data_IF_876350563677
#
_entry.id   IF_876350563677
#
_cell.length_a   1.000
_cell.length_b   1.000
_cell.length_c   1.000
_cell.angle_alpha   90.00
_cell.angle_beta   90.00
_cell.angle_gamma   90.00
#
_symmetry.space_group_name_H-M   'P 1'
#
loop_
_entity.id
_entity.type
_entity.pdbx_description
1 polymer ?
#
# COMPACT_ATOMS: atom_id res chain seq x y z
N UNK A 1 3.39 2.74 13.87
CA UNK A 1 2.52 2.98 12.83
C UNK A 1 0.82 2.97 13.60
N UNK A 2 0.31 4.05 13.49
CA UNK A 2 -0.95 4.33 13.67
C UNK A 2 -2.25 3.85 13.39
N UNK A 3 -2.07 3.35 11.97
CA UNK A 3 -3.15 3.28 11.22
C UNK A 3 -4.32 4.08 10.79
N UNK A 4 -4.05 5.30 10.80
CA UNK A 4 -5.07 6.17 10.28
C UNK A 4 -5.36 6.65 9.70
N UNK A 5 -3.99 6.37 8.07
CA UNK A 5 -4.21 6.81 6.89
C UNK A 5 -5.41 5.42 5.91
N UNK A 6 -4.97 3.94 6.34
CA UNK A 6 -5.96 3.33 6.12
C UNK A 6 -7.61 3.76 6.40
N UNK A 7 -7.69 3.73 7.73
CA UNK A 7 -8.76 4.28 8.25
C UNK A 7 -9.90 5.28 7.71
N UNK A 8 -8.89 6.31 7.52
CA UNK A 8 -8.97 7.73 6.87
C UNK A 8 -9.67 7.33 5.03
N UNK A 9 -8.60 6.79 4.36
CA UNK A 9 -9.16 6.00 3.02
C UNK A 9 -10.61 5.54 3.39
N UNK A 10 -10.54 4.10 4.01
CA UNK A 10 -11.99 3.38 3.80
C UNK A 10 -13.01 4.24 4.47
N UNK A 11 -12.94 5.05 5.37
CA UNK A 11 -14.34 6.12 5.77
C UNK A 11 -14.53 7.46 4.55
N UNK A 12 -13.34 7.42 3.62
CA UNK A 12 -13.90 8.68 2.86
C UNK A 12 -14.62 7.52 1.20
N UNK A 13 -13.97 6.59 1.04
CA UNK A 13 -14.70 5.03 -0.12
C UNK A 13 -16.46 4.82 0.29
N UNK A 14 -16.04 4.69 1.76
CA UNK A 14 -17.57 4.01 2.59
C UNK A 14 -18.87 5.60 2.14
N UNK A 15 -18.60 6.85 2.70
CA UNK A 15 -19.13 8.06 1.87
C UNK A 15 -19.24 8.47 0.64
N UNK A 16 -18.84 7.63 -0.15
CA UNK A 16 -18.69 8.44 -1.60
C UNK A 16 -17.90 9.60 -1.56
N UNK A 17 -16.99 9.55 -0.69
CA UNK A 17 -15.77 10.67 -0.91
C UNK A 17 -14.33 10.50 -1.58
N UNK A 18 -13.82 11.40 -2.00
CA UNK A 18 -12.79 11.32 -3.13
C UNK A 18 -11.69 11.09 -1.60
N UNK A 19 -10.59 9.75 -2.01
CA UNK A 19 -9.64 9.48 -0.87
C UNK A 19 -8.69 10.48 -0.94
N UNK A 20 -8.21 11.12 0.04
CA UNK A 20 -6.41 11.80 0.16
C UNK A 20 -5.69 11.53 -1.73
N UNK A 21 -5.14 12.61 -1.88
CA UNK A 21 -4.06 12.19 -2.98
C UNK A 21 -2.93 12.06 -2.48
N UNK A 22 -2.79 12.50 -1.25
CA UNK A 22 -1.38 12.64 -0.23
C UNK A 22 -1.02 10.67 0.17
N UNK A 23 -0.56 10.16 -0.43
CA UNK A 23 -0.37 8.56 -0.06
C UNK A 23 0.87 8.67 0.58
N UNK A 24 1.34 7.99 1.56
CA UNK A 24 2.78 7.59 1.68
C UNK A 24 2.74 5.78 1.73
N UNK A 25 3.60 5.50 1.02
CA UNK A 25 3.49 4.34 0.38
C UNK A 25 3.91 3.49 1.93
N UNK A 26 3.70 2.15 2.13
CA UNK A 26 4.34 1.70 3.36
C UNK A 26 5.76 1.08 2.91
N UNK A 27 6.39 0.85 3.97
CA UNK A 27 7.85 0.14 4.35
C UNK A 27 7.98 -0.77 5.16
N UNK A 28 8.57 -1.85 4.56
CA UNK A 28 8.40 -3.09 5.06
C UNK A 28 9.33 -3.86 4.57
N UNK A 29 9.62 -5.52 5.11
CA UNK A 29 10.51 -6.29 4.22
C UNK A 29 9.59 -6.48 2.92
N UNK A 30 10.78 -7.02 1.89
CA UNK A 30 10.50 -7.52 0.28
C UNK A 30 9.35 -8.64 0.54
N UNK A 31 8.57 -8.48 -0.25
CA UNK A 31 7.66 -10.31 -0.54
C UNK A 31 8.96 -11.28 -0.75
N UNK A 32 8.31 -12.35 -0.12
CA UNK A 32 9.00 -13.30 -0.42
C UNK A 32 8.41 -14.43 -1.74
N UNK A 33 9.16 -14.15 -2.54
CA UNK A 33 8.79 -14.70 -3.96
C UNK A 33 9.74 -15.96 -3.64
N UNK A 34 8.82 -16.89 -4.92
CA UNK A 34 9.57 -17.91 -5.18
C UNK A 34 10.19 -18.15 -5.92
N UNK A 35 11.41 -18.55 -6.22
CA UNK A 35 12.57 -18.25 -7.23
C UNK A 35 11.57 -17.97 -8.74
N UNK A 36 12.30 -17.25 -9.43
CA UNK A 36 11.61 -16.95 -11.14
C UNK A 36 10.24 -16.45 -10.95
N UNK A 37 9.55 -16.04 -9.87
CA UNK A 37 8.20 -15.48 -9.61
C UNK A 37 8.59 -14.10 -9.19
N UNK A 38 9.76 -13.18 -8.98
CA UNK A 38 10.07 -12.31 -8.77
C UNK A 38 9.06 -11.28 -9.92
N UNK A 39 8.55 -9.87 -9.65
CA UNK A 39 8.49 -9.16 -10.39
C UNK A 39 9.51 -8.14 -11.11
N UNK A 40 9.49 -7.79 -12.20
CA UNK A 40 10.39 -7.48 -13.16
C UNK A 40 11.41 -6.17 -12.37
N UNK A 41 11.00 -5.48 -11.23
CA UNK A 41 11.23 -4.21 -10.30
C UNK A 41 11.87 -4.46 -9.34
N UNK A 42 12.14 -6.20 -9.21
CA UNK A 42 13.15 -6.97 -8.21
C UNK A 42 14.59 -6.56 -8.56
N UNK A 43 15.12 -6.20 -7.53
CA UNK A 43 16.51 -5.93 -7.84
C UNK A 43 17.34 -7.16 -7.89
N UNK A 44 18.27 -7.22 -9.12
CA UNK A 44 19.13 -8.71 -9.37
C UNK A 44 19.93 -8.17 -8.56
#
# INVERSE_FOLDING_TARGET
VSGIDLRNAADAVLRGNTVSSDQVPSIGCNIKWKAGQEPDYFPT
#
